data_IF_658845687206
#
_entry.id   IF_658845687206
#
_cell.length_a   1.000
_cell.length_b   1.000
_cell.length_c   1.000
_cell.angle_alpha   90.00
_cell.angle_beta   90.00
_cell.angle_gamma   90.00
#
_symmetry.space_group_name_H-M   'P 1'
#
loop_
_entity.id
_entity.type
_entity.pdbx_description
1 polymer ?
#
# COMPACT_ATOMS: atom_id res chain seq x y z
N UNK A 1 -9.49 -8.13 9.56
CA UNK A 1 -9.74 -6.10 9.00
C UNK A 1 -9.90 -5.15 9.96
N UNK A 2 -9.12 -4.84 9.94
CA UNK A 2 -9.19 -3.22 11.09
C UNK A 2 -9.62 -1.89 10.46
N UNK A 3 -10.83 -1.48 11.14
CA UNK A 3 -11.57 0.09 10.51
C UNK A 3 -11.76 0.82 11.49
N UNK A 4 -10.36 2.00 10.96
CA UNK A 4 -10.33 2.57 11.57
C UNK A 4 -11.28 3.99 11.04
N UNK A 5 -12.16 4.50 12.30
CA UNK A 5 -13.19 5.68 11.82
C UNK A 5 -13.48 6.31 12.90
N UNK A 6 -13.69 7.53 12.29
CA UNK A 6 -14.40 8.96 13.25
C UNK A 6 -15.96 8.95 12.93
N UNK A 7 -16.20 8.58 13.57
CA UNK A 7 -17.90 9.13 14.52
C UNK A 7 -18.38 10.19 14.96
N UNK A 8 -19.32 11.30 15.49
CA UNK A 8 -19.68 11.44 16.65
C UNK A 8 -19.92 10.87 17.49
N UNK A 9 -19.67 10.94 18.55
CA UNK A 9 -20.67 10.11 20.08
C UNK A 9 -21.93 9.40 19.58
N UNK A 10 -22.79 10.87 19.26
CA UNK A 10 -24.40 10.79 19.06
C UNK A 10 -24.53 10.12 17.42
N UNK A 11 -24.19 9.34 16.68
CA UNK A 11 -23.97 9.30 15.51
C UNK A 11 -24.53 7.71 15.77
N UNK A 12 -26.07 7.52 14.80
CA UNK A 12 -26.68 6.48 14.69
C UNK A 12 -25.72 5.25 13.90
N UNK A 13 -24.78 5.33 13.13
CA UNK A 13 -24.08 5.14 12.65
C UNK A 13 -22.95 4.08 13.53
N UNK A 14 -23.12 4.87 14.85
CA UNK A 14 -22.39 4.01 15.80
C UNK A 14 -22.62 2.80 16.08
N UNK A 15 -23.49 2.43 16.03
CA UNK A 15 -24.91 1.36 16.45
C UNK A 15 -24.84 0.26 15.55
N UNK A 16 -25.00 0.87 14.24
CA UNK A 16 -24.86 0.06 12.82
C UNK A 16 -23.80 -0.79 13.08
N UNK A 17 -22.30 0.10 13.29
CA UNK A 17 -20.53 -0.29 13.07
C UNK A 17 -20.25 -1.35 14.36
N UNK A 18 -20.98 -0.92 15.56
CA UNK A 18 -20.81 -1.98 16.74
C UNK A 18 -21.35 -3.09 16.28
N UNK A 19 -22.62 -3.18 15.67
CA UNK A 19 -23.26 -4.48 15.07
C UNK A 19 -22.63 -5.40 14.39
N UNK A 20 -21.95 -4.62 13.17
CA UNK A 20 -21.22 -5.29 12.36
C UNK A 20 -20.27 -5.80 12.91
N UNK A 21 -19.63 -5.16 13.79
CA UNK A 21 -18.24 -5.62 14.15
C UNK A 21 -18.29 -6.65 15.04
N UNK A 22 -19.68 -6.68 15.27
CA UNK A 22 -20.22 -8.12 16.66
C UNK A 22 -20.74 -9.41 15.70
N UNK A 23 -21.25 -9.36 14.94
CA UNK A 23 -21.33 -9.96 13.70
C UNK A 23 -20.15 -10.73 12.60
N UNK A 24 -18.98 -10.08 12.95
CA UNK A 24 -18.33 -10.44 12.24
C UNK A 24 -17.23 -10.62 12.94
N UNK A 25 -16.64 -11.90 12.84
CA UNK A 25 -15.30 -12.19 13.37
C UNK A 25 -14.09 -11.72 12.99
N UNK A 26 -13.85 -11.17 11.86
CA UNK A 26 -13.01 -10.78 10.88
C UNK A 26 -12.92 -9.07 11.20
N UNK A 27 -13.72 -8.71 11.97
CA UNK A 27 -13.79 -6.77 11.78
C UNK A 27 -13.46 -6.57 12.98
N UNK A 28 -12.78 -5.85 13.15
CA UNK A 28 -12.28 -4.71 14.20
C UNK A 28 -12.47 -3.30 14.06
N UNK A 29 -13.29 -2.49 14.60
CA UNK A 29 -13.94 -1.48 14.67
C UNK A 29 -12.44 -0.45 15.33
N UNK A 30 -12.22 0.59 15.20
CA UNK A 30 -11.14 1.29 15.66
C UNK A 30 -11.11 2.91 15.64
N UNK A 31 -11.67 3.37 16.92
CA UNK A 31 -11.75 5.02 17.16
C UNK A 31 -10.54 5.49 17.31
N UNK A 32 -10.44 6.08 16.10
CA UNK A 32 -8.76 7.18 16.49
C UNK A 32 -9.09 8.45 17.36
N UNK A 33 -10.11 8.52 18.07
CA UNK A 33 -9.61 9.45 18.99
C UNK A 33 -9.26 8.59 19.81
N UNK A 34 -9.36 7.38 20.28
CA UNK A 34 -8.77 6.53 21.40
C UNK A 34 -7.86 5.46 21.27
N UNK A 35 -7.22 5.33 20.11
CA UNK A 35 -6.22 4.08 19.71
C UNK A 35 -5.60 3.71 20.88
N UNK A 36 -5.48 2.03 21.49
CA UNK A 36 -4.78 1.67 22.70
C UNK A 36 -3.14 2.36 22.78
N UNK A 37 -2.85 2.42 21.43
CA UNK A 37 -1.20 2.25 21.32
C UNK A 37 -0.84 3.52 20.85
N UNK A 38 -1.75 4.54 20.20
CA UNK A 38 -1.47 5.67 19.76
C UNK A 38 -2.34 7.34 19.93
N UNK A 39 -3.22 6.55 20.95
CA UNK A 39 -4.10 8.01 21.75
C UNK A 39 -4.59 7.98 20.87
N UNK A 40 -4.82 9.41 20.49
CA UNK A 40 -5.95 10.29 19.54
C UNK A 40 -4.94 10.69 18.38
N UNK A 41 -5.39 10.23 17.27
CA UNK A 41 -4.72 10.67 15.94
C UNK A 41 -6.27 11.24 15.26
N UNK A 42 -6.95 11.42 15.72
CA UNK A 42 -8.38 12.10 14.67
C UNK A 42 -7.73 13.24 13.81
N UNK A 43 -6.73 14.49 14.38
CA UNK A 43 -6.60 14.96 13.42
C UNK A 43 -5.30 14.73 12.24
N UNK A 44 -4.90 13.57 12.30
CA UNK A 44 -4.36 12.77 11.08
C UNK A 44 -5.30 12.61 9.79
N UNK A 45 -5.16 13.02 8.60
CA UNK A 45 -5.23 13.13 7.45
C UNK A 45 -5.98 11.37 7.46
N UNK A 46 -7.07 10.94 7.11
CA UNK A 46 -7.72 9.55 6.67
C UNK A 46 -7.14 8.99 6.08
N UNK A 47 -6.29 9.13 4.99
CA UNK A 47 -5.47 7.87 4.03
C UNK A 47 -4.27 7.29 4.71
N UNK A 48 -4.03 8.07 5.94
CA UNK A 48 -2.72 8.06 6.33
C UNK A 48 -3.04 7.03 7.24
N UNK A 49 -4.60 6.44 7.93
CA UNK A 49 -4.92 5.53 9.17
C UNK A 49 -4.70 4.34 8.41
N UNK A 50 -4.85 3.85 7.10
CA UNK A 50 -4.50 2.82 6.60
C UNK A 50 -3.04 2.44 6.47
N UNK A 51 -2.13 3.15 7.18
CA UNK A 51 -0.92 2.34 7.67
C UNK A 51 -0.81 2.16 8.84
N UNK A 52 -1.87 2.79 9.67
CA UNK A 52 -1.88 2.03 11.29
C UNK A 52 -1.36 1.01 11.80
N UNK A 53 -2.02 -0.07 10.41
CA UNK A 53 -2.26 -1.39 11.01
C UNK A 53 -0.29 -2.02 10.98
N UNK A 54 0.43 -1.15 10.71
CA UNK A 54 1.96 -1.49 10.45
C UNK A 54 2.53 -1.33 12.03
N UNK A 55 1.92 -0.43 12.63
CA UNK A 55 2.14 -0.44 14.22
C UNK A 55 1.77 -1.74 15.01
N UNK A 56 0.74 -2.21 14.73
CA UNK A 56 0.03 -3.26 15.81
C UNK A 56 1.12 -4.21 15.46
N UNK A 57 1.54 -4.81 16.74
CA UNK A 57 2.37 -5.99 17.19
C UNK A 57 1.84 -7.24 17.04
N UNK A 58 0.54 -7.25 16.54
CA UNK A 58 -0.26 -8.54 15.93
C UNK A 58 -0.31 -8.56 14.70
N UNK A 59 0.48 -7.40 14.02
CA UNK A 59 0.25 -7.90 12.54
C UNK A 59 1.76 -7.92 12.25
N UNK A 60 1.85 -9.51 11.20
CA UNK A 60 3.24 -9.91 10.69
C UNK A 60 3.00 -9.44 9.64
N UNK A 61 2.37 -9.29 8.53
CA UNK A 61 2.25 -8.86 7.18
C UNK A 61 1.20 -7.62 7.16
N UNK A 62 1.53 -6.50 6.34
CA UNK A 62 0.75 -5.62 5.94
C UNK A 62 0.80 -5.51 4.19
N UNK A 63 -0.33 -5.50 3.78
CA UNK A 63 -0.27 -5.29 2.20
C UNK A 63 -1.11 -3.68 2.14
N UNK A 64 -1.12 -2.87 1.87
CA UNK A 64 -2.16 -1.78 1.39
C UNK A 64 -2.77 -1.84 0.31
N UNK A 65 -3.97 -1.56 0.43
CA UNK A 65 -4.80 -1.48 -0.93
C UNK A 65 -6.10 -0.79 -0.30
N UNK A 66 -6.25 -0.39 -2.19
CA UNK A 66 -7.99 0.29 -2.07
C UNK A 66 -9.11 -0.67 -2.17
N UNK A 67 -9.79 0.14 -1.77
CA UNK A 67 -11.37 -1.12 -1.25
C UNK A 67 -11.83 -1.44 -2.63
N UNK A 68 -11.81 0.10 -3.69
CA UNK A 68 -12.42 -0.12 -4.77
C UNK A 68 -11.27 -0.91 -6.38
N UNK A 69 -10.07 -1.42 -5.77
CA UNK A 69 -8.95 -2.02 -6.49
C UNK A 69 -9.31 -3.49 -7.00
N UNK A 70 -9.02 -3.81 -8.16
CA UNK A 70 -9.25 -5.43 -8.03
C UNK A 70 -8.18 -6.28 -7.89
N UNK A 71 -8.59 -7.60 -7.45
CA UNK A 71 -7.03 -8.11 -7.25
C UNK A 71 -7.16 -8.90 -8.64
N UNK A 72 -5.83 -8.77 -9.15
CA UNK A 72 -5.50 -9.32 -10.47
C UNK A 72 -4.81 -10.57 -9.94
N UNK A 73 -4.79 -11.58 -10.81
CA UNK A 73 -3.90 -12.88 -10.91
C UNK A 73 -2.04 -12.24 -11.41
N UNK A 74 -2.12 -11.47 -11.72
CA UNK A 74 -0.39 -10.81 -12.05
C UNK A 74 -0.49 -10.01 -10.50
N UNK A 75 -0.85 -9.38 -9.78
CA UNK A 75 -0.77 -8.90 -8.32
C UNK A 75 -0.61 -10.35 -7.25
N UNK A 76 -1.57 -11.27 -7.46
CA UNK A 76 -1.37 -12.19 -6.80
C UNK A 76 0.30 -13.03 -7.38
N UNK A 77 0.98 -12.67 -8.33
CA UNK A 77 2.38 -13.49 -8.77
C UNK A 77 3.40 -12.51 -7.91
N UNK A 78 2.86 -11.58 -8.40
CA UNK A 78 4.32 -10.39 -7.84
C UNK A 78 4.49 -10.37 -6.11
N UNK A 79 2.93 -10.76 -5.44
CA UNK A 79 2.74 -10.91 -4.14
C UNK A 79 3.61 -12.00 -3.62
N UNK A 80 3.53 -13.12 -4.93
CA UNK A 80 3.87 -14.64 -4.23
C UNK A 80 5.52 -14.31 -4.37
N UNK A 81 6.09 -13.81 -5.13
CA UNK A 81 7.36 -13.86 -5.63
C UNK A 81 7.70 -13.04 -4.49
N UNK A 82 7.55 -11.59 -3.62
CA UNK A 82 7.74 -11.25 -2.89
C UNK A 82 7.83 -11.82 -1.50
N UNK A 83 6.73 -12.57 -1.44
CA UNK A 83 6.83 -13.02 0.01
C UNK A 83 7.84 -14.74 0.24
N UNK A 84 8.12 -14.99 -1.00
CA UNK A 84 9.32 -16.15 -0.95
C UNK A 84 10.76 -15.29 -1.13
N UNK A 85 11.06 -14.05 -1.44
CA UNK A 85 12.34 -13.90 -1.26
C UNK A 85 12.28 -13.22 0.35
N UNK A 86 13.48 -14.21 0.87
CA UNK A 86 13.98 -13.99 2.54
C UNK A 86 14.93 -12.51 2.23
N UNK A 87 15.39 -11.69 1.52
CA UNK A 87 16.19 -10.97 1.72
C UNK A 87 15.72 -9.77 1.48
N UNK A 88 13.80 -9.78 1.07
CA UNK A 88 12.90 -8.56 0.35
C UNK A 88 12.32 -8.52 1.53
N UNK A 89 11.54 -7.18 2.50
CA UNK A 89 10.90 -7.31 3.76
C UNK A 89 9.79 -5.95 2.70
N UNK A 90 10.26 -5.50 2.02
CA UNK A 90 9.37 -4.02 2.05
C UNK A 90 8.78 -4.29 -0.30
N UNK A 91 7.60 -4.12 -0.55
CA UNK A 91 7.06 -4.53 -1.93
C UNK A 91 6.52 -3.42 -2.03
N UNK A 92 6.90 -2.95 -3.26
CA UNK A 92 6.07 -1.76 -4.06
C UNK A 92 5.77 -2.50 -5.65
N UNK A 93 4.36 -2.23 -5.97
CA UNK A 93 3.93 -2.57 -6.95
C UNK A 93 3.71 -1.31 -8.49
N UNK A 94 4.18 -1.18 -9.16
CA UNK A 94 3.97 -0.16 -10.13
C UNK A 94 3.73 -0.32 -11.98
N UNK A 95 2.44 -0.79 -11.78
CA UNK A 95 2.03 -1.34 -12.79
C UNK A 95 1.07 -0.42 -14.02
N UNK A 96 1.38 0.92 -14.08
CA UNK A 96 0.35 1.64 -14.46
C UNK A 96 1.57 2.92 -15.28
N UNK A 97 1.20 3.88 -16.24
CA UNK A 97 2.09 4.90 -16.01
C UNK A 97 1.74 5.88 -15.87
N UNK A 98 0.43 5.50 -14.87
CA UNK A 98 0.20 6.92 -13.84
C UNK A 98 0.99 6.68 -12.38
N UNK A 99 1.42 5.14 -12.37
CA UNK A 99 1.61 4.74 -11.14
C UNK A 99 3.67 4.82 -11.22
N UNK A 100 3.57 6.63 -11.63
CA UNK A 100 4.98 7.35 -11.60
C UNK A 100 5.80 7.69 -10.57
N UNK A 101 5.05 7.61 -9.16
CA UNK A 101 5.41 7.80 -8.05
C UNK A 101 5.94 6.69 -7.35
N UNK A 102 7.40 7.17 -6.16
CA UNK A 102 8.02 5.72 -5.81
C UNK A 102 7.33 4.73 -5.03
N UNK A 103 6.16 5.25 -4.18
CA UNK A 103 5.36 4.19 -3.36
C UNK A 103 3.94 4.44 -3.60
N UNK A 104 3.10 4.09 -4.32
CA UNK A 104 2.01 4.17 -3.87
C UNK A 104 1.06 4.47 -2.91
N UNK A 105 0.33 4.76 -2.30
CA UNK A 105 -0.59 4.59 -1.25
C UNK A 105 -1.22 3.20 -0.97
N UNK A 106 -1.61 2.53 -2.05
CA UNK A 106 -2.59 1.32 -2.35
C UNK A 106 -2.03 0.27 -3.00
N UNK A 107 -0.52 0.00 -3.16
CA UNK A 107 0.15 -1.19 -3.66
C UNK A 107 1.56 -1.08 -3.30
N UNK A 108 1.37 -1.62 -1.67
CA UNK A 108 3.11 -1.23 -1.08
C UNK A 108 2.66 -2.94 -0.14
N UNK A 109 3.56 -3.47 1.13
CA UNK A 109 3.58 -4.03 1.49
C UNK A 109 4.98 -4.14 2.25
N UNK A 110 4.59 -4.81 3.26
CA UNK A 110 5.86 -4.86 4.62
C UNK A 110 5.66 -5.65 5.57
N UNK A 111 6.77 -7.12 5.35
CA UNK A 111 7.02 -8.19 6.33
C UNK A 111 7.67 -8.03 7.68
N UNK A 112 6.74 -7.36 8.76
CA UNK A 112 6.75 -7.09 9.87
C UNK A 112 7.22 -7.82 11.26
N UNK A 113 7.08 -9.30 11.26
CA UNK A 113 7.57 -10.44 11.54
C UNK A 113 9.39 -10.29 11.32
N UNK A 114 9.82 -9.85 9.51
CA UNK A 114 11.32 -10.18 9.14
C UNK A 114 11.81 -8.56 10.03
N UNK A 115 13.09 -8.96 10.87
CA UNK A 115 13.71 -7.56 11.15
C UNK A 115 14.48 -7.22 9.87
N UNK A 116 14.87 -5.88 9.97
CA UNK A 116 14.64 -5.12 10.99
C UNK A 116 12.85 -4.18 10.81
N UNK A 117 12.32 -5.12 9.93
CA UNK A 117 11.07 -4.09 8.93
C UNK A 117 9.83 -3.23 10.25
N UNK A 118 9.49 -3.94 11.48
CA UNK A 118 9.30 -3.35 12.75
C UNK A 118 9.47 -2.23 13.38
N UNK A 119 10.49 -1.94 13.66
CA UNK A 119 11.59 -1.04 13.84
C UNK A 119 11.43 0.13 13.14
N UNK A 120 11.82 -0.56 11.97
CA UNK A 120 11.59 0.76 11.11
C UNK A 120 10.90 1.23 10.61
N UNK A 121 9.39 0.31 10.53
CA UNK A 121 7.89 0.96 10.21
C UNK A 121 7.35 1.87 11.61
N UNK A 122 8.06 1.58 12.50
CA UNK A 122 7.66 2.32 13.85
C UNK A 122 8.22 3.58 13.76
N UNK A 123 9.53 3.45 13.44
CA UNK A 123 10.19 5.00 12.90
C UNK A 123 9.38 6.02 12.28
N UNK A 124 9.40 5.18 10.78
CA UNK A 124 8.36 5.89 10.03
C UNK A 124 7.32 6.61 10.13
N UNK A 125 6.29 5.74 11.15
CA UNK A 125 4.72 5.95 11.50
C UNK A 125 4.88 7.19 12.17
N UNK A 126 5.85 6.90 13.26
CA UNK A 126 6.16 8.39 14.06
C UNK A 126 6.57 9.34 14.13
N UNK A 127 7.54 9.56 12.82
CA UNK A 127 7.64 11.20 12.18
C UNK A 127 6.67 11.36 11.13
N UNK A 128 6.09 10.71 10.55
CA UNK A 128 4.52 10.52 9.46
C UNK A 128 3.80 11.47 10.40
N UNK A 129 3.08 10.78 11.41
CA UNK A 129 1.99 11.47 12.84
C UNK A 129 2.69 12.38 13.48
N UNK A 130 3.90 13.19 13.22
CA UNK A 130 4.16 14.26 13.88
C UNK A 130 4.40 15.54 12.79
N UNK A 131 3.60 14.80 11.57
CA UNK A 131 4.25 15.90 10.40
C UNK A 131 3.62 16.84 10.32
N UNK A 132 3.17 18.24 9.99
CA UNK A 132 2.36 18.91 10.03
C UNK A 132 1.63 18.95 8.79
N UNK A 133 2.30 18.36 7.35
CA UNK A 133 1.26 17.88 6.73
C UNK A 133 0.64 16.81 6.73
N UNK A 134 0.78 15.78 7.65
CA UNK A 134 -0.34 14.64 7.96
C UNK A 134 -1.94 15.66 9.02
N UNK A 135 -1.66 16.71 9.23
CA UNK A 135 -2.57 17.16 9.89
C UNK A 135 -3.39 18.37 9.20
N UNK A 136 -2.73 19.15 8.11
CA UNK A 136 -3.36 19.35 8.12
C UNK A 136 -4.37 19.51 6.63
N UNK A 137 -5.68 19.62 6.41
CA UNK A 137 -6.83 19.01 5.88
C UNK A 137 -6.84 19.89 4.49
N UNK A 138 -6.10 20.33 3.79
CA UNK A 138 -6.28 20.83 2.26
C UNK A 138 -6.93 19.47 1.67
N UNK A 139 -7.24 20.09 0.18
CA UNK A 139 -7.88 19.02 -0.87
C UNK A 139 -6.79 18.34 -1.42
N UNK A 140 -5.31 17.84 -0.82
CA UNK A 140 -4.36 17.68 -1.41
C UNK A 140 -4.55 16.04 -1.06
N UNK A 141 -4.91 15.47 -2.83
CA UNK A 141 -4.56 13.81 -2.85
C UNK A 141 -3.76 13.71 -3.09
N UNK A 142 -2.99 12.52 -2.82
CA UNK A 142 -1.58 11.69 -2.67
C UNK A 142 -0.85 12.03 -1.22
N UNK A 143 -1.24 13.07 -0.33
CA UNK A 143 -0.57 13.25 0.38
C UNK A 143 0.07 11.88 1.46
N UNK A 144 -0.62 10.53 1.49
CA UNK A 144 -0.68 9.47 1.84
C UNK A 144 0.91 8.68 1.43
N UNK A 145 1.01 9.16 0.01
CA UNK A 145 2.34 9.07 -1.18
C UNK A 145 3.42 9.54 -0.95
N UNK A 146 3.36 11.12 -0.82
CA UNK A 146 4.31 11.83 -0.75
C UNK A 146 4.89 11.75 1.04
N UNK A 147 4.05 10.96 2.02
CA UNK A 147 4.54 11.09 3.22
C UNK A 147 5.03 9.80 3.10
N UNK A 148 4.86 8.43 2.32
CA UNK A 148 5.74 7.36 1.92
C UNK A 148 6.85 8.08 1.14
N UNK A 149 7.14 8.51 0.48
CA UNK A 149 8.26 8.93 -0.27
C UNK A 149 9.38 9.23 0.51
N UNK A 150 8.31 10.19 1.80
CA UNK A 150 9.77 11.24 2.79
C UNK A 150 10.26 10.51 3.91
N UNK A 151 9.37 9.30 4.37
CA UNK A 151 9.65 8.81 5.56
C UNK A 151 10.08 7.39 5.18
N UNK A 152 9.55 6.73 4.65
CA UNK A 152 9.87 5.03 3.73
C UNK A 152 10.64 4.93 2.89
N UNK A 153 10.57 5.30 2.17
CA UNK A 153 11.01 5.30 1.22
C UNK A 153 13.23 5.22 0.94
N UNK A 154 13.41 6.52 1.53
CA UNK A 154 14.77 6.32 1.72
C UNK A 154 15.71 5.95 2.93
N UNK A 155 14.50 5.51 3.84
CA UNK A 155 15.32 3.64 4.82
C UNK A 155 15.27 2.58 4.13
N UNK A 156 14.04 2.31 3.41
CA UNK A 156 13.91 0.81 2.62
C UNK A 156 15.27 0.99 1.95
N UNK A 157 15.47 1.65 0.93
CA UNK A 157 16.25 1.23 0.26
C UNK A 157 17.54 1.76 0.55
N UNK A 158 17.84 2.77 1.51
CA UNK A 158 19.35 2.31 2.10
C UNK A 158 19.57 1.19 2.09
N UNK A 159 18.90 0.71 3.48
CA UNK A 159 18.63 -1.16 3.66
C UNK A 159 18.65 -2.14 2.68
N UNK A 160 18.27 -1.76 1.56
CA UNK A 160 17.99 -2.74 0.39
C UNK A 160 17.20 -3.60 0.71
N UNK A 161 16.10 -2.80 1.55
CA UNK A 161 15.03 -4.33 1.72
C UNK A 161 14.07 -3.82 0.79
N UNK A 162 13.63 -3.76 -0.63
CA UNK A 162 13.10 -3.51 -1.26
C UNK A 162 13.04 -4.25 -2.71
N UNK A 163 11.53 -4.93 -2.78
CA UNK A 163 11.52 -5.07 -4.09
C UNK A 163 10.38 -4.72 -4.88
N UNK A 164 10.50 -4.19 -5.91
CA UNK A 164 9.72 -3.40 -6.42
C UNK A 164 9.17 -3.68 -8.17
N UNK A 165 7.88 -4.51 -8.59
CA UNK A 165 7.78 -4.28 -9.67
C UNK A 165 7.48 -3.73 -10.41
N UNK A 166 7.80 -2.96 -11.50
CA UNK A 166 7.51 -1.88 -12.11
C UNK A 166 6.96 -2.38 -13.57
N UNK A 167 6.29 -1.83 -14.66
CA UNK A 167 6.23 -1.74 -15.83
C UNK A 167 6.15 -0.40 -16.82
N UNK A 168 6.55 0.36 -16.11
CA UNK A 168 7.20 1.15 -16.92
C UNK A 168 8.48 2.26 -16.77
N UNK A 169 8.10 2.04 -15.25
CA UNK A 169 9.68 2.98 -14.44
C UNK A 169 10.72 2.18 -13.83
N UNK A 170 10.79 0.97 -14.20
CA UNK A 170 11.76 0.06 -13.57
C UNK A 170 13.25 0.86 -13.67
N UNK A 171 13.49 1.74 -14.44
CA UNK A 171 15.13 2.32 -14.49
C UNK A 171 14.82 3.53 -14.25
N UNK A 172 13.89 4.37 -13.50
CA UNK A 172 13.66 5.39 -12.56
C UNK A 172 14.10 5.05 -11.12
N UNK A 173 13.62 4.01 -10.33
CA UNK A 173 13.43 3.68 -9.13
C UNK A 173 14.29 2.00 -8.42
N UNK A 174 15.02 2.46 -7.94
CA UNK A 174 16.38 1.42 -7.68
C UNK A 174 15.24 0.12 -7.02
N UNK A 175 16.08 -1.44 -7.01
CA UNK A 175 15.40 -2.17 -7.19
C UNK A 175 13.94 -2.40 -7.76
N UNK A 176 14.10 -2.06 -8.83
CA UNK A 176 12.62 -2.50 -9.48
C UNK A 176 12.96 -3.36 -10.75
N UNK A 177 12.47 -4.06 -10.75
CA UNK A 177 12.52 -5.53 -11.41
C UNK A 177 10.78 -5.76 -12.56
N UNK A 178 10.86 -5.98 -13.84
CA UNK A 178 9.70 -6.04 -14.48
C UNK A 178 8.52 -7.38 -13.74
N UNK A 179 7.19 -7.05 -13.59
CA UNK A 179 6.46 -8.17 -13.18
C UNK A 179 6.54 -9.69 -13.84
N UNK A 180 6.27 -10.59 -12.98
CA UNK A 180 6.51 -12.01 -13.34
C UNK A 180 5.48 -12.45 -14.27
N UNK A 181 4.69 -12.06 -14.48
CA UNK A 181 3.96 -12.28 -15.62
C UNK A 181 3.30 -11.62 -16.50
N UNK A 182 3.10 -12.22 -17.73
CA UNK A 182 2.52 -11.33 -19.01
C UNK A 182 1.13 -10.79 -18.45
N UNK A 183 1.17 -8.81 -18.92
CA UNK A 183 -0.20 -8.56 -19.00
C UNK A 183 -0.88 -9.02 -19.75
N UNK A 184 -2.07 -9.63 -18.96
CA UNK A 184 -3.58 -10.71 -19.91
C UNK A 184 -4.60 -9.25 -20.41
N UNK A 185 -4.29 -8.98 -21.90
CA UNK A 185 -4.78 -8.10 -22.97
C UNK A 185 -6.66 -8.10 -22.61
N UNK A 186 -6.99 -9.46 -21.96
CA UNK A 186 -8.44 -9.75 -22.27
C UNK A 186 -9.60 -9.30 -21.68
N UNK A 187 -9.75 -8.52 -20.39
CA UNK A 187 -10.79 -7.85 -20.17
C UNK A 187 -9.93 -6.86 -18.85
N UNK A 188 -10.47 -5.20 -18.91
CA UNK A 188 -9.73 -5.01 -18.11
C UNK A 188 -10.33 -5.34 -16.44
N UNK A 189 -10.42 -5.04 -15.21
CA UNK A 189 -9.60 -4.45 -15.05
C UNK A 189 -8.42 -5.42 -15.04
N UNK A 190 -7.14 -4.66 -15.35
CA UNK A 190 -5.95 -5.46 -16.21
C UNK A 190 -4.34 -5.17 -15.61
N UNK A 191 -4.40 -4.06 -14.47
CA UNK A 191 -3.21 -3.93 -14.00
C UNK A 191 -3.35 -3.78 -12.28
N UNK A 192 -2.21 -3.99 -11.50
CA UNK A 192 -2.45 -3.82 -9.80
C UNK A 192 -2.56 -2.56 -9.48
N UNK A 193 -4.06 -2.46 -8.81
CA UNK A 193 -4.10 -1.17 -8.38
C UNK A 193 -5.36 -0.42 -9.32
N UNK A 194 -5.89 -1.13 -10.15
CA UNK A 194 -6.76 -0.80 -11.20
C UNK A 194 -8.26 -0.88 -10.31
N UNK A 195 -8.82 0.18 -10.73
CA UNK A 195 -10.45 0.36 -10.27
C UNK A 195 -11.56 -0.18 -11.13
N UNK A 196 -12.57 -1.14 -10.63
CA UNK A 196 -13.07 -2.09 -11.81
C UNK A 196 -13.93 -1.42 -12.49
N UNK A 197 -13.94 0.19 -12.75
CA UNK A 197 -14.22 0.87 -13.96
C UNK A 197 -13.73 1.62 -15.27
N UNK A 198 -12.15 1.74 -14.38
CA UNK A 198 -11.36 2.78 -15.00
C UNK A 198 -10.01 1.23 -15.17
N UNK A 199 -10.00 -0.01 -15.46
CA UNK A 199 -8.92 -0.60 -15.19
C UNK A 199 -8.01 -0.78 -16.05
N UNK A 200 -8.04 -0.09 -17.28
CA UNK A 200 -7.52 -0.48 -18.43
C UNK A 200 -5.91 -0.07 -18.73
N UNK A 201 -4.93 -1.16 -19.22
CA UNK A 201 -3.34 -0.45 -19.00
C UNK A 201 -3.08 -1.47 -20.86
N UNK A 202 -3.82 -0.51 -21.71
CA UNK A 202 -3.36 -1.24 -23.13
C UNK A 202 -1.83 -0.49 -23.70
N UNK A 203 -1.04 -0.10 -23.04
CA UNK A 203 -0.07 0.67 -23.51
C UNK A 203 1.37 -0.06 -23.22
N UNK A 204 1.70 -0.28 -24.27
CA UNK A 204 3.31 -1.32 -24.44
C UNK A 204 4.46 -0.58 -23.50
N UNK A 205 4.66 -1.66 -22.90
CA UNK A 205 6.10 -1.52 -21.27
C UNK A 205 6.91 -1.52 -22.56
N UNK A 206 8.18 -0.45 -21.79
CA UNK A 206 9.67 -0.62 -22.22
C UNK A 206 10.26 -2.27 -22.57
N UNK A 207 10.95 -2.41 -23.02
CA UNK A 207 11.65 -3.67 -23.49
C UNK A 207 12.56 -3.91 -22.24
N UNK A 208 13.00 -2.91 -21.61
CA UNK A 208 13.97 -3.28 -20.13
C UNK A 208 13.64 -3.37 -18.68
N UNK A 209 11.40 -3.23 -19.12
CA UNK A 209 10.79 -3.11 -18.05
C UNK A 209 9.98 -4.83 -17.81
N UNK A 210 10.35 -5.30 -19.02
CA UNK A 210 9.94 -7.13 -19.36
C UNK A 210 10.53 -8.01 -18.81
N UNK A 211 11.46 -7.62 -17.87
CA UNK A 211 12.27 -9.09 -17.23
C UNK A 211 12.89 -9.84 -18.18
N UNK A 212 13.71 -9.38 -19.13
CA UNK A 212 14.28 -10.13 -19.97
C UNK A 212 13.40 -10.88 -21.04
N UNK A 213 11.90 -10.62 -21.28
CA UNK A 213 10.90 -11.02 -22.09
C UNK A 213 10.44 -10.24 -23.59
N UNK A 214 11.38 -10.49 -24.49
CA UNK A 214 11.45 -9.28 -25.95
C UNK A 214 10.36 -9.67 -26.55
N UNK A 215 9.67 -11.05 -26.00
CA UNK A 215 8.29 -11.44 -26.58
C UNK A 215 7.15 -10.47 -26.16
N UNK A 216 7.20 -10.47 -24.58
CA UNK A 216 6.01 -9.76 -24.20
C UNK A 216 5.86 -8.08 -24.98
N UNK A 217 4.79 -7.56 -25.26
CA UNK A 217 4.72 -5.97 -25.62
C UNK A 217 4.12 -5.44 -24.04
N UNK A 218 3.58 -6.45 -23.37
CA UNK A 218 2.41 -5.53 -22.20
C UNK A 218 3.24 -6.53 -21.03
N UNK A 219 3.92 -5.83 -20.03
CA UNK A 219 3.92 -6.21 -18.55
C UNK A 219 3.40 -4.76 -17.86
#
# INVERSE_FOLDING_TARGET
>A
MRLYYRIPEDSPLQEELCQLACSEDILDICDVNQLPALGNVSAIYPLIWRFLPALDSQVDLMLSRDLDSVITSREQAAVSEFLSDPKKSFHVMRDHKQHNIGILGGTWAAKLDVPPMRDLMKAVLTKMLKDKNAIDFGDHRGIDQDMLMKYAWPLVVKKGLVLAHDSYFCKKYPFSVGFPTQRTKSRPPNFVGAVFKDGDASMVCPEECRRGHTEWTHC
#
